data_IF_744212218777
#
_entry.id   IF_744212218777
#
_cell.length_a   1.000
_cell.length_b   1.000
_cell.length_c   1.000
_cell.angle_alpha   90.00
_cell.angle_beta   90.00
_cell.angle_gamma   90.00
#
_symmetry.space_group_name_H-M   'P 1'
#
loop_
_entity.id
_entity.type
_entity.pdbx_description
1 polymer ?
#
# COMPACT_ATOMS: atom_id res chain seq x y z
N UNK A 1 25.44 -6.34 13.01
CA UNK A 1 25.90 -6.57 11.91
C UNK A 1 24.16 -6.88 11.29
N UNK A 2 23.25 -7.61 11.82
CA UNK A 2 21.94 -8.28 11.41
C UNK A 2 20.52 -7.25 11.07
N UNK A 3 21.02 -5.64 11.81
CA UNK A 3 20.23 -4.33 11.65
C UNK A 3 20.04 -3.61 10.45
N UNK A 4 21.39 -4.18 9.26
CA UNK A 4 21.78 -3.19 8.20
C UNK A 4 20.63 -3.89 6.96
N UNK A 5 20.88 -4.85 6.33
CA UNK A 5 19.98 -6.01 5.68
C UNK A 5 18.50 -5.68 5.65
N UNK A 6 17.77 -6.31 7.13
CA UNK A 6 16.15 -5.78 6.87
C UNK A 6 16.01 -4.11 6.97
N UNK A 7 16.69 -3.37 7.64
CA UNK A 7 16.35 -1.90 7.34
C UNK A 7 16.51 -1.72 5.58
N UNK A 8 17.32 -2.28 4.76
CA UNK A 8 17.41 -2.17 3.55
C UNK A 8 16.00 -2.80 2.56
N UNK A 9 16.00 -4.22 3.04
CA UNK A 9 14.85 -3.92 2.55
C UNK A 9 13.53 -3.30 2.52
N UNK A 10 13.38 -3.14 3.85
CA UNK A 10 12.31 -2.43 4.48
C UNK A 10 12.33 -1.00 3.87
N UNK A 11 13.48 0.05 3.50
CA UNK A 11 13.66 1.22 2.15
C UNK A 11 13.80 0.60 1.27
N UNK A 12 13.86 -0.53 0.53
CA UNK A 12 13.27 -1.09 -0.96
C UNK A 12 11.68 -0.78 -1.45
N UNK A 13 10.86 -1.70 -0.22
CA UNK A 13 9.64 -2.11 -0.06
C UNK A 13 8.78 -0.47 0.17
N UNK A 14 9.35 0.33 0.98
CA UNK A 14 9.21 1.71 1.18
C UNK A 14 9.59 2.68 0.05
N UNK A 15 10.13 2.16 -0.84
CA UNK A 15 10.67 3.49 -1.81
C UNK A 15 9.77 2.68 -2.69
N UNK A 16 9.39 1.43 -3.36
CA UNK A 16 8.19 0.73 -3.90
C UNK A 16 6.84 1.59 -4.13
N UNK A 17 6.48 1.74 -2.76
CA UNK A 17 5.27 2.44 -2.37
C UNK A 17 4.99 4.19 -3.06
N UNK A 18 6.73 4.57 -2.22
CA UNK A 18 6.32 5.93 -1.82
C UNK A 18 6.66 6.89 -3.47
N UNK A 19 6.70 5.41 -4.35
CA UNK A 19 6.77 6.31 -5.79
C UNK A 19 5.17 6.58 -6.10
N UNK A 20 4.26 5.66 -5.60
CA UNK A 20 2.78 5.78 -5.71
C UNK A 20 2.48 6.86 -5.78
N UNK A 21 3.10 8.06 -4.42
CA UNK A 21 2.28 8.64 -3.67
C UNK A 21 1.27 8.81 -3.26
N UNK A 22 0.84 7.52 -2.71
CA UNK A 22 -0.34 7.40 -1.99
C UNK A 22 0.21 7.25 -0.40
N UNK A 23 -1.29 7.34 0.61
CA UNK A 23 -0.82 7.96 1.67
C UNK A 23 -0.87 6.41 2.41
N UNK A 24 0.49 6.04 3.42
CA UNK A 24 0.51 4.83 4.01
C UNK A 24 1.32 4.70 5.40
N UNK A 25 1.73 3.85 6.30
CA UNK A 25 2.39 3.98 7.06
C UNK A 25 3.17 1.93 7.41
N UNK A 26 4.45 2.44 6.82
CA UNK A 26 5.28 0.92 7.21
C UNK A 26 5.61 0.46 8.66
N UNK A 27 5.26 -0.99 8.92
CA UNK A 27 5.50 -1.22 10.74
C UNK A 27 6.37 -2.29 9.94
N UNK A 28 6.89 -2.67 11.07
CA UNK A 28 7.85 -4.23 10.59
C UNK A 28 8.46 -4.78 12.16
N UNK A 29 8.76 -6.28 11.61
CA UNK A 29 8.90 -7.29 12.92
C UNK A 29 9.67 -8.07 12.13
N UNK A 30 11.18 -8.08 13.05
CA UNK A 30 11.80 -9.65 12.62
C UNK A 30 11.32 -10.38 13.56
N UNK A 31 10.77 -11.77 13.69
CA UNK A 31 10.95 -12.91 14.56
C UNK A 31 11.84 -13.04 15.12
N UNK A 32 11.91 -12.76 16.84
CA UNK A 32 13.06 -13.39 17.37
C UNK A 32 13.18 -14.75 17.94
N UNK A 33 13.88 -15.33 17.88
CA UNK A 33 14.11 -17.03 18.47
C UNK A 33 13.18 -17.26 19.33
N UNK A 34 13.07 -16.89 20.22
CA UNK A 34 11.67 -17.09 21.37
C UNK A 34 10.61 -17.57 20.17
N UNK A 35 9.85 -16.73 19.98
CA UNK A 35 8.81 -16.18 19.02
C UNK A 35 8.73 -16.97 17.94
N UNK A 36 9.68 -17.65 17.55
CA UNK A 36 9.87 -18.49 16.56
C UNK A 36 9.87 -20.47 16.96
N UNK A 37 10.85 -19.98 17.96
CA UNK A 37 10.65 -21.30 18.81
C UNK A 37 8.77 -21.72 19.60
N UNK A 38 8.39 -20.28 19.81
CA UNK A 38 6.96 -20.77 20.37
C UNK A 38 5.89 -21.37 19.47
N UNK A 39 6.06 -20.69 17.77
CA UNK A 39 5.80 -20.99 17.03
C UNK A 39 5.52 -22.50 16.30
N UNK A 40 6.77 -23.02 16.61
CA UNK A 40 7.27 -24.25 15.92
C UNK A 40 6.83 -25.49 17.53
N UNK A 41 6.78 -25.02 18.27
CA UNK A 41 6.31 -25.55 19.42
C UNK A 41 4.56 -25.59 19.45
N UNK A 42 3.66 -24.42 19.12
CA UNK A 42 2.94 -24.23 19.53
C UNK A 42 1.78 -25.41 18.11
N UNK A 43 2.78 -25.75 17.17
CA UNK A 43 1.91 -26.62 15.83
C UNK A 43 2.87 -27.43 15.45
N UNK A 44 3.54 -28.71 16.38
CA UNK A 44 3.91 -29.65 16.56
C UNK A 44 3.71 -30.55 14.97
N UNK A 45 4.98 -30.29 14.19
CA UNK A 45 5.04 -31.42 13.06
C UNK A 45 4.03 -30.36 11.77
N UNK A 46 4.01 -29.21 12.15
CA UNK A 46 3.52 -28.16 10.68
C UNK A 46 4.88 -27.79 9.70
N UNK A 47 5.62 -27.72 10.91
CA UNK A 47 7.29 -27.36 10.23
C UNK A 47 8.41 -27.82 9.65
N UNK A 48 8.60 -28.34 8.64
CA UNK A 48 9.70 -29.35 8.22
C UNK A 48 10.06 -28.54 6.97
N UNK A 49 11.43 -29.65 5.94
CA UNK A 49 11.31 -28.95 5.03
C UNK A 49 10.79 -28.56 3.89
N UNK A 50 9.83 -29.39 3.74
CA UNK A 50 8.75 -29.27 2.73
C UNK A 50 7.56 -27.89 3.08
N UNK A 51 7.65 -27.78 4.40
CA UNK A 51 6.97 -26.34 4.85
C UNK A 51 7.44 -25.55 5.68
N UNK A 52 8.39 -24.51 5.14
CA UNK A 52 9.20 -23.62 6.29
C UNK A 52 7.89 -22.61 6.61
N UNK A 53 9.15 -21.73 7.20
CA UNK A 53 8.07 -20.48 7.75
C UNK A 53 8.93 -19.53 7.30
N UNK A 54 7.70 -18.73 6.97
CA UNK A 54 7.94 -17.76 5.60
C UNK A 54 7.83 -16.12 6.05
N UNK A 55 7.51 -16.17 7.71
CA UNK A 55 7.23 -14.79 8.17
C UNK A 55 8.14 -14.33 9.78
N UNK A 56 9.37 -14.44 9.09
CA UNK A 56 10.87 -14.47 9.51
C UNK A 56 10.65 -12.68 9.44
N UNK A 57 11.11 -12.23 8.10
CA UNK A 57 10.76 -10.93 8.53
C UNK A 57 9.46 -10.55 7.96
N UNK A 58 8.52 -9.82 8.71
CA UNK A 58 6.92 -9.51 8.39
C UNK A 58 7.21 -7.97 8.25
N UNK A 59 6.25 -7.33 7.53
CA UNK A 59 6.25 -6.03 6.41
C UNK A 59 4.64 -5.55 6.56
N UNK A 60 4.50 -4.70 7.32
CA UNK A 60 3.09 -3.76 7.68
C UNK A 60 2.84 -2.65 6.73
N UNK A 61 2.07 -2.68 5.88
CA UNK A 61 1.80 -1.81 4.91
C UNK A 61 0.58 -1.41 5.15
N UNK A 62 0.30 -0.01 6.14
CA UNK A 62 -1.32 0.41 6.51
C UNK A 62 -1.35 1.80 5.69
N UNK A 63 -2.12 1.38 4.57
CA UNK A 63 -2.90 2.23 3.65
C UNK A 63 -3.86 3.41 4.43
N UNK A 64 -4.17 4.44 3.91
CA UNK A 64 -5.24 5.18 4.34
C UNK A 64 -6.38 4.76 3.58
N UNK A 65 -6.38 4.70 2.53
CA UNK A 65 -7.37 4.55 1.69
C UNK A 65 -7.72 2.71 1.30
N UNK A 66 -8.70 1.93 1.16
CA UNK A 66 -9.28 0.68 0.77
C UNK A 66 -8.69 0.60 -0.92
N UNK A 67 -8.92 1.62 -1.59
CA UNK A 67 -8.61 1.35 -3.17
C UNK A 67 -7.73 1.35 -3.29
N UNK A 68 -6.53 1.62 -2.71
CA UNK A 68 -4.88 2.11 -2.56
C UNK A 68 -4.38 0.50 -2.56
N UNK A 69 -4.89 -0.54 -1.68
CA UNK A 69 -4.24 -1.96 -1.36
C UNK A 69 -4.23 -2.25 -2.93
N UNK A 70 -5.29 -2.71 -3.70
CA UNK A 70 -4.91 -2.92 -4.99
C UNK A 70 -3.58 -2.68 -5.76
N UNK A 71 -3.74 -1.39 -6.04
CA UNK A 71 -2.49 -0.36 -6.59
C UNK A 71 -1.31 -1.39 -5.71
N UNK A 72 -1.24 -0.73 -4.68
CA UNK A 72 0.14 -1.17 -3.74
C UNK A 72 0.24 -2.85 -4.29
N UNK A 73 -0.37 -3.79 -4.06
CA UNK A 73 -0.74 -5.14 -4.18
C UNK A 73 0.46 -5.25 -5.83
N UNK A 74 -0.43 -4.88 -6.68
CA UNK A 74 -0.09 -4.73 -8.01
C UNK A 74 1.83 -4.35 -8.33
N UNK A 75 2.38 -2.93 -7.60
CA UNK A 75 3.41 -2.61 -7.28
C UNK A 75 4.47 -3.57 -7.06
N UNK A 76 3.71 -4.31 -5.81
CA UNK A 76 5.08 -5.01 -5.24
C UNK A 76 5.08 -6.44 -5.75
N UNK A 77 4.10 -6.91 -6.27
CA UNK A 77 4.55 -8.21 -7.39
C UNK A 77 5.03 -7.81 -8.50
N UNK A 78 4.88 -6.70 -8.88
CA UNK A 78 5.88 -6.38 -9.94
C UNK A 78 7.59 -6.17 -9.55
N UNK A 79 7.37 -5.77 -8.51
CA UNK A 79 8.83 -4.91 -8.61
C UNK A 79 9.85 -6.47 -7.41
N UNK A 80 9.16 -7.35 -6.35
CA UNK A 80 9.42 -8.38 -6.05
C UNK A 80 9.28 -9.90 -6.66
N UNK A 81 10.05 -10.62 -6.20
CA UNK A 81 9.59 -11.80 -6.78
C UNK A 81 8.71 -12.72 -5.93
N UNK A 82 7.40 -12.52 -6.19
CA UNK A 82 6.75 -13.22 -6.05
C UNK A 82 5.88 -14.21 -6.06
N UNK A 83 5.46 -14.97 -4.57
CA UNK A 83 5.00 -16.51 -4.33
C UNK A 83 3.42 -16.32 -3.91
N UNK A 84 2.85 -17.04 -5.53
CA UNK A 84 1.47 -16.72 -5.20
C UNK A 84 0.98 -18.10 -4.37
N UNK A 85 1.63 -19.29 -4.36
CA UNK A 85 1.18 -20.54 -3.37
C UNK A 85 1.52 -20.72 -1.90
N UNK A 86 2.45 -19.43 -1.93
CA UNK A 86 1.85 -19.13 -0.37
C UNK A 86 1.34 -17.97 0.38
N UNK A 87 1.28 -17.07 -0.86
CA UNK A 87 0.55 -15.67 -0.51
C UNK A 87 -1.14 -16.11 -0.05
N UNK A 88 -1.71 -15.24 0.99
CA UNK A 88 -3.25 -15.34 1.08
C UNK A 88 -3.31 -13.87 0.44
N UNK A 89 -4.80 -14.51 -0.20
CA UNK A 89 -5.76 -12.75 -0.13
C UNK A 89 -7.48 -13.40 -0.09
N UNK A 90 -7.24 -12.88 0.87
CA UNK A 90 -8.94 -13.13 0.92
C UNK A 90 -10.04 -12.19 -0.10
N UNK A 91 -11.28 -13.15 -0.38
CA UNK A 91 -11.72 -12.29 -0.42
C UNK A 91 -13.30 -11.93 0.66
N UNK A 92 -13.56 -11.18 0.56
CA UNK A 92 -14.69 -10.09 1.17
C UNK A 92 -15.52 -11.09 1.19
N UNK A 93 -16.93 -11.67 2.70
CA UNK A 93 -17.67 -12.61 2.68
C UNK A 93 -18.90 -11.59 2.43
N UNK A 94 -19.53 -11.52 2.30
CA UNK A 94 -21.39 -10.54 2.05
C UNK A 94 -21.73 -11.04 3.26
N UNK A 95 -22.11 -11.79 3.81
CA UNK A 95 -22.94 -11.70 5.01
C UNK A 95 -22.09 -11.64 6.26
N UNK A 96 -20.80 -12.05 5.97
CA UNK A 96 -19.92 -12.09 7.25
C UNK A 96 -18.63 -11.14 7.43
N UNK A 97 -19.37 -9.81 8.49
CA UNK A 97 -18.06 -9.19 8.80
C UNK A 97 -16.87 -9.92 9.18
N UNK A 98 -15.82 -10.13 9.05
CA UNK A 98 -14.76 -10.79 9.45
C UNK A 98 -13.33 -10.07 8.65
N UNK A 99 -12.27 -9.99 9.31
CA UNK A 99 -10.87 -9.66 8.78
C UNK A 99 -10.56 -10.49 7.30
N UNK A 100 -10.14 -9.17 6.37
CA UNK A 100 -9.73 -9.93 5.40
C UNK A 100 -7.84 -9.63 4.98
N UNK A 101 -7.57 -10.64 4.93
CA UNK A 101 -6.05 -11.31 4.57
C UNK A 101 -5.90 -10.67 2.50
N UNK A 102 -4.55 -10.08 3.40
CA UNK A 102 -3.95 -9.49 1.90
C UNK A 102 -2.24 -9.44 2.93
N UNK A 103 -1.75 -11.23 2.46
CA UNK A 103 -0.40 -11.30 3.18
C UNK A 103 -0.13 -12.01 1.89
N UNK A 104 0.93 -11.22 1.42
CA UNK A 104 2.05 -11.55 0.16
C UNK A 104 3.23 -12.21 0.34
N UNK A 105 3.72 -13.28 -0.18
CA UNK A 105 5.26 -13.71 0.11
C UNK A 105 5.84 -13.17 -0.79
N UNK A 106 7.12 -13.10 -0.73
CA UNK A 106 8.16 -12.68 -1.65
C UNK A 106 9.32 -13.59 -1.49
N UNK A 107 10.19 -13.65 -2.15
CA UNK A 107 11.30 -14.03 -1.82
C UNK A 107 12.75 -13.28 -1.77
N UNK A 108 13.33 -13.54 -0.81
CA UNK A 108 14.64 -12.56 -0.39
C UNK A 108 15.77 -12.13 -1.26
N UNK A 109 15.90 -10.97 -1.89
CA UNK A 109 16.61 -10.85 -2.85
C UNK A 109 18.23 -11.32 -2.32
N UNK A 110 18.58 -11.96 -3.52
CA UNK A 110 20.22 -12.34 -3.22
C UNK A 110 21.12 -11.78 -2.61
N UNK A 111 21.07 -10.50 -2.35
CA UNK A 111 22.00 -10.08 -1.31
C UNK A 111 22.06 -10.27 0.29
N UNK A 112 20.43 -10.98 0.77
CA UNK A 112 20.23 -10.99 1.57
C UNK A 112 20.88 -12.78 2.21
N UNK A 113 21.31 -12.61 3.44
CA UNK A 113 21.95 -13.89 3.72
C UNK A 113 21.91 -14.04 5.38
N UNK A 114 20.81 -14.65 5.67
CA UNK A 114 20.60 -15.66 7.35
C UNK A 114 21.05 -16.51 7.45
N UNK A 115 22.19 -17.04 6.78
CA UNK A 115 22.37 -18.65 7.16
C UNK A 115 23.31 -17.87 8.33
N UNK A 116 23.60 -17.07 8.43
CA UNK A 116 24.48 -17.21 10.21
C UNK A 116 23.94 -16.05 11.19
N UNK A 117 22.42 -16.60 11.66
CA UNK A 117 21.58 -15.73 12.54
C UNK A 117 20.95 -16.84 12.91
N UNK A 118 20.83 -18.34 12.57
CA UNK A 118 20.13 -19.57 12.83
C UNK A 118 20.90 -20.34 13.05
N UNK A 119 21.05 -21.83 14.13
CA UNK A 119 21.52 -22.66 13.99
C UNK A 119 21.16 -23.25 12.72
N UNK A 120 22.36 -24.68 12.78
CA UNK A 120 21.89 -25.25 11.45
C UNK A 120 20.34 -26.16 11.40
N UNK A 121 19.46 -26.57 12.83
CA UNK A 121 19.12 -27.15 12.89
C UNK A 121 17.13 -25.95 12.75
N UNK A 122 17.54 -25.11 12.71
CA UNK A 122 16.74 -23.82 12.41
C UNK A 122 16.70 -23.42 11.38
N UNK A 123 17.43 -22.86 10.54
CA UNK A 123 17.93 -23.05 9.15
C UNK A 123 16.78 -23.61 8.23
N UNK A 124 17.03 -25.11 8.29
CA UNK A 124 16.47 -26.27 7.45
C UNK A 124 14.96 -25.55 7.19
N UNK A 125 14.46 -24.90 8.35
CA UNK A 125 12.57 -24.92 8.69
C UNK A 125 12.28 -23.61 8.61
N UNK A 126 13.60 -22.45 7.84
CA UNK A 126 13.20 -21.30 8.12
C UNK A 126 13.21 -21.00 6.32
N UNK A 127 12.07 -20.13 5.69
CA UNK A 127 11.98 -19.96 4.08
C UNK A 127 12.95 -19.15 4.02
N UNK A 128 13.87 -18.75 2.84
CA UNK A 128 14.44 -17.96 2.08
C UNK A 128 13.25 -16.22 2.04
N UNK A 129 12.71 -15.82 2.19
CA UNK A 129 11.57 -15.80 2.50
C UNK A 129 10.90 -14.00 3.19
N UNK A 130 10.35 -13.13 2.74
CA UNK A 130 9.79 -12.30 3.68
C UNK A 130 8.18 -12.32 3.50
N UNK A 131 7.43 -11.62 4.46
CA UNK A 131 5.83 -11.71 4.62
C UNK A 131 5.50 -10.27 4.75
N UNK A 132 4.93 -9.26 3.45
CA UNK A 132 3.99 -8.43 3.69
C UNK A 132 2.78 -8.37 3.49
N UNK A 133 2.37 -7.30 4.47
CA UNK A 133 0.95 -7.70 5.20
C UNK A 133 0.10 -6.38 4.89
N UNK A 134 -0.64 -6.52 3.17
CA UNK A 134 -1.31 -4.58 3.63
C UNK A 134 -2.79 -4.60 4.03
N UNK A 135 -2.86 -3.94 4.72
CA UNK A 135 -4.16 -3.32 5.65
C UNK A 135 -4.55 -2.16 5.64
N UNK A 136 -5.58 -1.68 5.72
CA UNK A 136 -6.08 -0.28 5.87
C UNK A 136 -5.41 0.52 7.25
N UNK A 137 -5.35 1.71 7.60
CA UNK A 137 -5.11 2.28 8.94
C UNK A 137 -5.77 1.88 10.28
N UNK A 138 -7.39 1.76 9.41
CA UNK A 138 -8.11 1.40 10.62
C UNK A 138 -8.39 -0.14 10.76
N UNK A 139 -8.00 -0.89 9.68
CA UNK A 139 -8.45 -2.13 10.08
C UNK A 139 -6.75 -2.79 10.75
N UNK A 140 -6.13 -2.46 10.57
CA UNK A 140 -4.54 -2.47 11.01
C UNK A 140 -5.01 -2.57 12.85
N UNK A 141 -5.12 -0.91 12.79
CA UNK A 141 -5.27 -1.10 14.56
C UNK A 141 -6.53 -2.07 15.11
N UNK A 142 -7.86 -2.73 14.71
CA UNK A 142 -8.41 -3.26 14.91
C UNK A 142 -7.73 -4.38 14.83
N UNK A 143 -7.13 -5.01 13.85
CA UNK A 143 -6.06 -6.53 13.72
C UNK A 143 -5.05 -6.54 14.97
N UNK A 144 -4.66 -5.51 15.14
CA UNK A 144 -3.64 -5.32 16.67
C UNK A 144 -4.23 -5.95 17.90
N UNK A 145 -5.58 -5.20 18.42
CA UNK A 145 -6.51 -5.12 19.16
C UNK A 145 -7.03 -6.48 19.00
N UNK A 146 -7.30 -7.02 18.02
CA UNK A 146 -8.00 -8.36 17.95
C UNK A 146 -6.83 -9.70 18.28
N UNK A 147 -5.75 -9.20 17.75
CA UNK A 147 -4.95 -10.18 17.58
C UNK A 147 -4.44 -10.54 19.44
N UNK A 148 -4.21 -9.08 20.17
CA UNK A 148 -3.49 -9.39 21.59
C UNK A 148 -4.37 -9.80 22.64
N UNK A 149 -5.65 -9.01 22.35
CA UNK A 149 -6.80 -9.35 22.93
C UNK A 149 -7.58 -10.58 22.96
N UNK A 150 -7.92 -10.88 21.81
CA UNK A 150 -8.83 -12.17 21.63
C UNK A 150 -8.00 -13.51 21.23
N UNK A 151 -7.11 -12.91 20.29
CA UNK A 151 -6.55 -14.12 19.45
C UNK A 151 -5.59 -15.16 20.42
N UNK A 152 -4.52 -14.25 20.89
CA UNK A 152 -3.56 -14.68 22.01
C UNK A 152 -4.57 -15.71 23.31
N UNK A 153 -5.66 -14.60 23.87
CA UNK A 153 -6.20 -15.64 24.85
C UNK A 153 -7.95 -16.13 24.23
N UNK A 154 -7.71 -16.97 23.51
CA UNK A 154 -8.90 -17.90 22.70
C UNK A 154 -10.12 -18.35 23.72
N UNK A 155 -9.41 -18.91 24.77
CA UNK A 155 -10.25 -19.59 25.71
C UNK A 155 -11.27 -18.33 26.50
N UNK A 156 -10.47 -17.65 26.92
CA UNK A 156 -11.13 -16.13 28.08
C UNK A 156 -12.41 -15.75 26.98
N UNK A 157 -12.59 -16.36 25.67
CA UNK A 157 -13.72 -15.78 24.65
C UNK A 157 -14.57 -16.78 24.32
N UNK A 158 -14.59 -18.00 24.19
CA UNK A 158 -15.27 -19.04 24.74
C UNK A 158 -16.29 -18.79 25.24
N UNK A 159 -17.91 -19.06 24.47
CA UNK A 159 -19.20 -18.60 24.94
C UNK A 159 -19.93 -17.20 24.85
N UNK A 160 -18.55 -16.21 24.87
CA UNK A 160 -18.77 -15.31 24.48
C UNK A 160 -19.43 -14.49 23.24
N UNK A 161 -20.33 -15.14 22.92
CA UNK A 161 -21.15 -14.83 21.39
C UNK A 161 -21.53 -13.55 21.33
N UNK A 162 -21.76 -12.95 22.34
CA UNK A 162 -22.09 -11.74 21.95
C UNK A 162 -20.68 -10.55 21.87
N UNK A 163 -20.11 -10.54 22.61
CA UNK A 163 -18.66 -9.93 22.81
C UNK A 163 -18.06 -10.20 21.69
N UNK A 164 -18.24 -11.30 21.18
CA UNK A 164 -17.60 -11.75 19.69
C UNK A 164 -18.03 -11.03 18.40
N UNK A 165 -19.43 -10.93 18.59
CA UNK A 165 -20.08 -10.10 17.63
C UNK A 165 -19.98 -8.81 17.84
N UNK A 166 -20.18 -8.14 19.17
CA UNK A 166 -19.39 -6.89 19.26
C UNK A 166 -18.26 -6.21 18.63
N UNK A 167 -17.48 -6.91 19.08
CA UNK A 167 -15.81 -7.33 18.13
C UNK A 167 -15.64 -6.84 16.97
N UNK A 168 -16.41 -8.08 16.43
CA UNK A 168 -16.45 -7.73 14.85
C UNK A 168 -17.85 -6.98 13.83
N UNK A 169 -18.41 -6.22 14.99
CA UNK A 169 -19.46 -5.00 14.90
C UNK A 169 -18.27 -3.68 14.82
N UNK A 170 -17.56 -4.08 15.39
CA UNK A 170 -16.53 -2.46 15.63
C UNK A 170 -15.87 -3.23 14.41
N UNK A 171 -15.20 -3.74 13.39
CA UNK A 171 -15.11 -3.90 12.05
C UNK A 171 -15.77 -3.49 11.16
N UNK A 172 -17.01 -3.81 11.18
CA UNK A 172 -17.67 -3.46 10.56
C UNK A 172 -17.94 -2.01 10.20
N UNK A 173 -17.80 -1.20 11.47
CA UNK A 173 -17.93 0.30 11.17
C UNK A 173 -16.70 0.81 11.00
N UNK A 174 -15.46 0.64 10.92
CA UNK A 174 -14.42 0.59 10.21
C UNK A 174 -14.73 0.38 8.77
N UNK A 175 -14.92 -0.39 8.59
CA UNK A 175 -14.85 -0.69 7.13
C UNK A 175 -15.88 0.48 6.31
N UNK A 176 -17.05 0.87 7.64
CA UNK A 176 -18.28 1.35 6.60
C UNK A 176 -17.70 2.67 6.83
N UNK A 177 -16.38 2.88 7.66
CA UNK A 177 -16.12 4.51 7.83
C UNK A 177 -15.08 5.08 6.69
N UNK A 178 -14.53 3.59 6.17
CA UNK A 178 -13.71 3.84 5.04
C UNK A 178 -14.06 4.17 3.53
N UNK A 179 -15.22 3.22 3.67
CA UNK A 179 -16.08 3.97 2.07
C UNK A 179 -16.73 4.73 2.35
N UNK A 180 -17.41 5.32 3.57
CA UNK A 180 -17.47 6.68 3.83
C UNK A 180 -16.86 7.47 3.39
N UNK A 181 -15.37 7.66 3.69
CA UNK A 181 -13.94 9.06 3.62
C UNK A 181 -14.04 8.71 1.93
N UNK A 182 -13.93 7.63 1.22
CA UNK A 182 -13.66 7.65 0.07
C UNK A 182 -14.86 8.15 -0.78
N UNK A 183 -16.09 8.20 -0.38
CA UNK A 183 -17.65 8.97 -1.28
C UNK A 183 -17.46 10.47 -0.70
N UNK A 184 -16.77 11.11 0.82
CA UNK A 184 -16.66 12.32 1.07
C UNK A 184 -15.77 13.03 -0.20
N UNK A 185 -14.72 12.21 -0.04
CA UNK A 185 -13.09 13.18 -0.99
C UNK A 185 -13.64 12.99 -2.78
N UNK A 186 -14.05 11.87 -3.03
CA UNK A 186 -15.40 12.23 -4.59
C UNK A 186 -15.89 12.87 -4.79
N UNK A 187 -16.78 13.64 -3.38
CA UNK A 187 -18.05 14.58 -3.35
C UNK A 187 -17.30 15.68 -3.46
N UNK A 188 -16.29 16.27 -2.48
CA UNK A 188 -15.49 17.33 -2.56
C UNK A 188 -14.38 17.57 -3.82
N UNK A 189 -14.70 16.74 -4.23
CA UNK A 189 -13.66 17.25 -5.69
C UNK A 189 -14.26 17.11 -6.97
N UNK A 190 -15.74 16.81 -6.94
CA UNK A 190 -16.62 17.15 -7.47
C UNK A 190 -17.60 18.69 -7.10
N UNK A 191 -17.27 19.00 -5.60
CA UNK A 191 -17.91 20.26 -5.54
C UNK A 191 -16.38 21.14 -6.03
N UNK A 192 -14.92 21.13 -5.85
CA UNK A 192 -14.13 22.07 -6.27
C UNK A 192 -14.15 21.68 -8.20
N UNK A 193 -14.62 20.82 -8.37
CA UNK A 193 -14.77 20.78 -10.19
C UNK A 193 -15.72 21.62 -10.50
N UNK A 194 -16.71 22.12 -9.86
CA UNK A 194 -17.59 23.35 -10.09
C UNK A 194 -17.39 24.20 -9.96
N UNK A 195 -16.58 24.53 -8.73
CA UNK A 195 -16.45 25.53 -8.70
C UNK A 195 -14.79 26.27 -9.13
N UNK A 196 -14.27 25.20 -10.20
CA UNK A 196 -13.19 25.48 -10.94
C UNK A 196 -11.85 25.70 -9.79
N UNK A 197 -12.01 25.35 -8.70
CA UNK A 197 -10.70 25.40 -7.91
C UNK A 197 -9.69 24.06 -8.01
N UNK A 198 -9.05 24.45 -9.32
CA UNK A 198 -8.19 23.38 -9.88
C UNK A 198 -7.67 22.43 -8.74
N UNK A 199 -6.54 23.19 -7.58
CA UNK A 199 -5.77 22.67 -6.78
C UNK A 199 -6.54 22.10 -5.83
N UNK A 200 -7.45 22.41 -5.66
CA UNK A 200 -8.52 21.56 -4.56
C UNK A 200 -8.90 20.63 -5.01
N UNK A 201 -9.47 20.44 -6.12
CA UNK A 201 -10.26 19.23 -6.89
C UNK A 201 -9.07 18.26 -6.99
N UNK A 202 -7.94 18.77 -7.71
CA UNK A 202 -6.81 17.47 -7.76
C UNK A 202 -6.33 17.03 -6.34
N UNK A 203 -6.12 17.81 -5.17
CA UNK A 203 -6.25 17.02 -4.28
C UNK A 203 -6.79 15.61 -3.75
N UNK A 204 -8.21 16.01 -3.56
CA UNK A 204 -9.16 15.48 -3.40
C UNK A 204 -9.39 14.28 -3.75
N UNK A 205 -9.39 14.53 -5.55
CA UNK A 205 -9.33 13.30 -6.32
C UNK A 205 -8.35 11.92 -5.88
N UNK A 206 -7.33 13.07 -6.18
CA UNK A 206 -6.04 11.78 -6.14
C UNK A 206 -5.71 11.55 -4.75
N UNK A 207 -6.24 11.87 -3.58
CA UNK A 207 -5.78 11.32 -2.16
C UNK A 207 -4.31 11.36 -2.09
N UNK A 208 -3.14 12.17 -2.51
CA UNK A 208 -2.46 11.78 -2.55
C UNK A 208 -1.48 12.63 -1.31
N UNK A 209 -0.02 12.45 -1.30
CA UNK A 209 0.76 13.41 -0.80
C UNK A 209 1.63 14.23 -1.37
N UNK A 210 0.95 15.48 -1.78
CA UNK A 210 1.87 16.22 -2.91
C UNK A 210 2.54 17.19 -2.55
N UNK A 211 3.38 17.35 -3.09
CA UNK A 211 4.63 18.66 -3.06
C UNK A 211 4.31 19.90 -3.78
N UNK A 212 4.76 21.27 -2.76
CA UNK A 212 4.95 22.04 -3.80
C UNK A 212 5.70 22.30 -4.30
N UNK A 213 5.01 22.65 -5.76
CA UNK A 213 6.06 23.53 -7.02
C UNK A 213 6.15 24.57 -7.41
N UNK A 214 6.99 25.28 -7.74
CA UNK A 214 6.74 26.64 -8.69
C UNK A 214 6.20 26.91 -9.71
N UNK A 215 5.90 25.70 -10.11
CA UNK A 215 4.92 25.39 -11.38
C UNK A 215 3.26 25.22 -11.59
N UNK A 216 2.91 24.81 -10.07
CA UNK A 216 1.38 24.99 -9.75
C UNK A 216 0.75 25.92 -9.94
N UNK A 217 1.26 27.02 -9.45
CA UNK A 217 0.53 28.15 -9.70
C UNK A 217 0.23 28.57 -11.33
N UNK A 218 1.37 28.48 -12.43
CA UNK A 218 0.83 29.17 -13.87
C UNK A 218 0.19 28.05 -14.47
N UNK A 219 0.40 26.49 -14.24
CA UNK A 219 -0.84 25.54 -14.66
C UNK A 219 -1.97 25.92 -14.30
N UNK A 220 -2.20 26.11 -12.85
CA UNK A 220 -3.44 26.13 -12.04
C UNK A 220 -4.56 26.99 -12.81
N UNK A 221 -3.63 28.47 -13.27
CA UNK A 221 -4.78 29.25 -13.35
C UNK A 221 -4.90 29.04 -14.51
N UNK A 222 -3.91 28.50 -15.68
CA UNK A 222 -4.34 28.55 -16.82
C UNK A 222 -5.38 27.52 -17.08
N UNK A 223 -5.73 26.43 -16.36
CA UNK A 223 -6.47 25.60 -16.40
C UNK A 223 -7.80 25.50 -15.83
N UNK A 224 -7.77 26.57 -14.86
CA UNK A 224 -9.15 27.39 -14.22
C UNK A 224 -9.93 28.67 -15.06
N UNK A 225 -8.78 28.75 -16.08
CA UNK A 225 -9.59 29.93 -17.07
C UNK A 225 -10.08 28.69 -18.51
N UNK A 226 -9.83 27.87 -18.55
CA UNK A 226 -9.76 26.56 -19.97
C UNK A 226 -10.51 26.13 -19.40
N UNK A 227 -12.32 25.76 -19.14
CA UNK A 227 -13.35 25.01 -18.63
C UNK A 227 -12.77 23.26 -19.55
N UNK A 228 -13.27 23.19 -20.39
CA UNK A 228 -12.96 21.80 -21.36
C UNK A 228 -11.69 21.29 -20.55
N UNK A 229 -10.67 22.00 -20.34
CA UNK A 229 -9.56 20.88 -19.88
C UNK A 229 -9.39 20.85 -18.41
N UNK A 230 -10.10 21.53 -17.67
CA UNK A 230 -10.73 20.96 -16.30
C UNK A 230 -11.77 19.93 -16.33
N UNK A 231 -12.23 19.95 -17.31
CA UNK A 231 -13.48 18.81 -17.69
C UNK A 231 -12.65 17.54 -17.57
N UNK A 232 -11.90 17.52 -18.53
CA UNK A 232 -10.66 16.74 -19.36
C UNK A 232 -9.99 16.18 -18.05
N UNK A 233 -9.34 16.71 -17.42
CA UNK A 233 -8.49 16.55 -16.04
C UNK A 233 -9.21 15.73 -14.96
N UNK A 234 -10.71 16.04 -14.66
CA UNK A 234 -11.81 15.75 -13.57
C UNK A 234 -12.35 14.38 -13.73
N UNK A 235 -12.08 14.01 -14.99
CA UNK A 235 -12.43 12.79 -15.61
C UNK A 235 -11.33 11.77 -15.72
N UNK A 236 -9.64 12.37 -15.82
CA UNK A 236 -9.09 11.55 -15.74
C UNK A 236 -9.10 10.23 -14.92
N UNK A 237 -8.90 9.03 -15.17
CA UNK A 237 -8.20 8.00 -14.05
C UNK A 237 -7.31 7.40 -13.26
N UNK A 238 -7.64 8.12 -11.98
CA UNK A 238 -6.80 7.48 -10.46
C UNK A 238 -6.03 6.66 -11.03
N UNK A 239 -6.15 5.12 -11.23
CA UNK A 239 -5.85 4.34 -11.30
C UNK A 239 -4.73 3.98 -12.54
N UNK A 240 -4.94 4.78 -13.49
CA UNK A 240 -3.86 4.87 -14.35
C UNK A 240 -2.86 5.86 -14.30
N UNK A 241 -3.16 6.89 -13.34
CA UNK A 241 -1.43 7.51 -13.08
C UNK A 241 -1.05 7.24 -12.08
N UNK A 242 -1.47 6.05 -11.29
CA UNK A 242 -0.64 5.26 -10.09
C UNK A 242 0.35 4.31 -11.29
N UNK A 243 -0.64 3.73 -11.84
CA UNK A 243 0.00 3.02 -12.86
C UNK A 243 1.40 3.28 -13.65
N UNK A 244 1.09 4.49 -14.18
CA UNK A 244 2.31 5.45 -14.94
C UNK A 244 3.13 5.60 -13.95
N UNK A 245 2.87 5.97 -12.90
CA UNK A 245 4.35 6.38 -11.53
C UNK A 245 4.94 4.86 -11.57
N UNK A 246 4.08 3.83 -10.91
CA UNK A 246 4.66 2.72 -10.87
C UNK A 246 6.09 2.04 -11.47
N UNK A 247 5.32 2.36 -12.66
CA UNK A 247 6.47 1.44 -14.11
C UNK A 247 8.09 3.01 -13.92
N UNK A 248 7.46 3.65 -13.36
CA UNK A 248 8.95 4.55 -13.72
C UNK A 248 9.81 4.77 -12.17
N UNK A 249 10.78 5.46 -12.74
CA UNK A 249 11.37 5.93 -11.45
C UNK A 249 10.88 7.24 -10.85
N UNK A 250 11.14 7.28 -9.51
CA UNK A 250 10.80 8.04 -8.61
C UNK A 250 10.80 9.53 -8.89
N UNK A 251 9.66 10.42 -8.74
CA UNK A 251 9.97 12.01 -9.19
C UNK A 251 9.02 12.53 -7.70
N UNK A 252 9.12 13.58 -7.50
CA UNK A 252 8.54 14.62 -6.67
C UNK A 252 6.69 14.66 -7.00
N UNK A 253 6.15 14.47 -6.66
CA UNK A 253 4.69 14.18 -7.22
C UNK A 253 3.92 15.57 -6.22
N UNK A 254 3.95 16.56 -7.43
CA UNK A 254 3.54 18.05 -7.42
C UNK A 254 2.33 17.79 -8.48
N UNK A 255 1.46 18.45 -8.10
CA UNK A 255 0.19 19.15 -9.45
C UNK A 255 0.40 19.02 -10.15
N UNK A 256 1.71 20.08 -9.97
CA UNK A 256 2.05 20.36 -12.02
C UNK A 256 2.61 18.90 -12.48
N UNK A 257 3.17 18.01 -11.86
CA UNK A 257 3.70 16.47 -12.78
C UNK A 257 2.82 15.93 -12.72
N UNK A 258 1.97 15.61 -11.79
CA UNK A 258 0.35 15.26 -11.97
C UNK A 258 0.08 15.54 -13.39
N UNK A 259 -0.64 16.95 -14.02
CA UNK A 259 -0.43 17.48 -15.04
C UNK A 259 0.28 17.33 -16.04
N UNK A 260 1.76 17.71 -16.13
CA UNK A 260 2.27 16.75 -16.89
C UNK A 260 2.17 15.61 -17.18
N UNK A 261 1.88 14.50 -16.50
CA UNK A 261 1.76 13.14 -16.62
C UNK A 261 0.35 13.18 -17.84
N UNK A 262 -0.73 13.50 -17.08
CA UNK A 262 -1.59 13.48 -17.63
C UNK A 262 -1.76 14.11 -19.15
N UNK A 263 -0.77 15.08 -19.28
CA UNK A 263 -0.55 15.88 -20.52
C UNK A 263 0.35 15.08 -21.85
N UNK A 264 1.23 14.11 -21.35
CA UNK A 264 1.96 13.56 -22.34
C UNK A 264 0.86 12.42 -22.34
N UNK A 265 0.22 11.47 -21.61
CA UNK A 265 -0.67 10.39 -21.67
C UNK A 265 -1.88 10.86 -22.77
N UNK A 266 -2.34 11.64 -22.60
CA UNK A 266 -4.08 11.96 -23.23
C UNK A 266 -3.94 13.37 -23.43
N UNK A 267 -3.65 14.56 -22.85
CA UNK A 267 -4.74 16.07 -23.00
C UNK A 267 -3.83 16.66 -23.66
N UNK A 268 -2.85 16.46 -23.91
CA UNK A 268 -1.98 16.67 -25.27
C UNK A 268 -2.68 18.25 -25.85
N UNK A 269 -2.34 19.03 -24.61
CA UNK A 269 -2.23 20.61 -24.78
C UNK A 269 -0.94 21.10 -24.66
N UNK A 270 -0.82 22.03 -25.58
CA UNK A 270 0.17 22.55 -26.17
C UNK A 270 0.81 23.82 -24.86
N UNK A 271 -0.10 24.73 -23.97
CA UNK A 271 0.56 25.48 -23.11
C UNK A 271 0.84 24.52 -21.98
N UNK A 272 0.57 23.58 -21.55
CA UNK A 272 1.07 22.40 -20.39
C UNK A 272 2.57 21.86 -20.96
N UNK A 273 2.21 21.51 -22.20
CA UNK A 273 3.59 21.30 -22.66
C UNK A 273 4.63 22.16 -23.01
N UNK A 274 4.00 23.74 -22.68
CA UNK A 274 5.44 24.67 -23.47
C UNK A 274 5.93 24.85 -22.00
N UNK A 275 5.27 24.58 -20.73
CA UNK A 275 5.62 25.07 -19.62
C UNK A 275 6.21 23.55 -18.59
N UNK A 276 6.54 22.64 -19.17
CA UNK A 276 6.80 21.11 -19.22
C UNK A 276 8.58 21.24 -19.03
N UNK A 277 9.57 20.69 -18.13
CA UNK A 277 10.62 20.57 -17.90
C UNK A 277 10.63 19.79 -19.04
N UNK A 278 12.19 19.56 -19.91
CA UNK A 278 13.00 19.14 -20.68
C UNK A 278 13.01 17.32 -19.83
N UNK A 279 13.51 17.40 -18.66
CA UNK A 279 13.98 16.21 -18.26
C UNK A 279 12.00 15.68 -17.61
N UNK A 280 11.38 16.16 -17.01
CA UNK A 280 9.92 15.39 -17.38
C UNK A 280 9.94 14.44 -18.82
N UNK A 281 10.11 14.31 -19.55
CA UNK A 281 9.93 14.21 -21.41
C UNK A 281 10.83 13.14 -20.84
N UNK A 282 11.99 13.04 -20.50
CA UNK A 282 12.93 11.93 -20.51
C UNK A 282 12.29 11.11 -19.24
N UNK A 283 12.04 11.68 -18.03
CA UNK A 283 11.59 10.76 -16.77
C UNK A 283 10.16 9.58 -17.59
N UNK A 284 9.18 10.44 -18.38
CA UNK A 284 8.56 9.37 -19.10
C UNK A 284 8.53 8.46 -20.15
N UNK A 285 9.72 8.35 -20.74
CA UNK A 285 10.03 7.29 -21.62
C UNK A 285 11.14 6.39 -20.62
N UNK A 286 11.52 6.62 -19.82
CA UNK A 286 12.13 5.75 -18.93
C UNK A 286 10.97 4.48 -17.93
N UNK A 287 11.13 3.67 -19.04
CA UNK A 287 9.77 2.45 -18.12
C UNK A 287 10.81 1.58 -17.97
N UNK A 288 10.57 1.02 -16.39
CA UNK A 288 11.55 0.35 -15.37
C UNK A 288 10.57 -0.93 -15.40
#
# INVERSE_FOLDING_TARGET
MEGSQTTNLIKEVEGCISKLGVMFRIFYREKTKHSLLKKIDKEPGKYCAEKKIQDLIGIRIALYFVDDIAVARKALEEKFDYVEVDSQVDEPDSEVFKAVRCNLIFRLPDHFDFSNTLDEDHAEIVDNTFEVQLRTILSEGWHEIDHDLRYKRKDDWIGLNQENRALNGVYATLETSEWTLLKLFEELAYTHYKKRNVAAMLNNKFRMRLKESTLDGPLIKYIEDTPELIKRIYRFDRIRILERLSARPYIPISISNLIFLMNLESLQDEFIDKQMPPKFRDWWSSVV
#
